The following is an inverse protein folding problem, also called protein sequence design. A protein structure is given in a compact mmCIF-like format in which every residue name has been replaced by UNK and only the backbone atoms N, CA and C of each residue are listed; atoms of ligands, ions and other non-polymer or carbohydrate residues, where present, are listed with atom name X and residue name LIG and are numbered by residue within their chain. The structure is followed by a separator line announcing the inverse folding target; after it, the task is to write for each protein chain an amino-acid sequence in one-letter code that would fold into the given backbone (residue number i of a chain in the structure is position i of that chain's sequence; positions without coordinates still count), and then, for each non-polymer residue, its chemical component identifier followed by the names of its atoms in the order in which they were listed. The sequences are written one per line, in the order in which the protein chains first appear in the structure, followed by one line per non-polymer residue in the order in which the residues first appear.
data_IF_948899157086
#
_entry.id   IF_948899157086
#
_cell.length_a   1.000
_cell.length_b   1.000
_cell.length_c   1.000
_cell.angle_alpha   90.00
_cell.angle_beta   90.00
_cell.angle_gamma   90.00
#
_symmetry.space_group_name_H-M   'P 1'
#
loop_
_entity.id
_entity.type
_entity.pdbx_description
1 polymer ?
#
# COMPACT_ATOMS: atom_id res chain seq x y z
N UNK A 1 19.28 40.07 -5.83
CA UNK A 1 18.86 38.37 -6.67
C UNK A 1 17.53 38.25 -6.52
N UNK A 2 16.80 37.89 -7.56
CA UNK A 2 15.50 37.44 -7.65
C UNK A 2 15.11 35.84 -6.91
N UNK A 3 14.66 35.71 -5.89
CA UNK A 3 14.47 34.47 -5.53
C UNK A 3 13.72 33.34 -6.14
N UNK A 4 12.73 34.25 -6.54
CA UNK A 4 11.51 33.38 -7.58
C UNK A 4 12.59 32.62 -9.18
N UNK A 5 13.14 33.46 -9.56
CA UNK A 5 14.26 33.46 -10.83
C UNK A 5 14.98 32.55 -10.29
N UNK A 6 15.41 32.53 -8.98
CA UNK A 6 16.76 31.70 -8.94
C UNK A 6 15.96 30.01 -8.58
N UNK A 7 14.97 30.28 -8.03
CA UNK A 7 13.86 28.74 -7.28
C UNK A 7 13.83 28.16 -8.88
N UNK A 8 13.29 28.73 -9.55
CA UNK A 8 12.27 28.46 -11.18
C UNK A 8 13.36 28.05 -11.85
N UNK A 9 14.22 28.60 -11.92
CA UNK A 9 15.56 28.39 -13.04
C UNK A 9 16.26 26.93 -12.44
N UNK A 10 15.81 26.67 -10.96
CA UNK A 10 16.81 25.68 -10.43
C UNK A 10 15.56 24.60 -10.23
N UNK A 11 14.76 24.80 -10.25
CA UNK A 11 13.67 23.23 -10.22
C UNK A 11 13.18 23.02 -11.84
N UNK A 12 13.65 23.50 -12.58
CA UNK A 12 13.62 22.87 -14.32
C UNK A 12 14.76 22.83 -14.53
N UNK A 13 15.94 23.05 -14.01
CA UNK A 13 17.22 22.19 -14.44
C UNK A 13 17.19 20.91 -13.59
N UNK A 14 17.10 21.00 -12.54
CA UNK A 14 17.14 19.33 -11.56
C UNK A 14 15.55 19.01 -11.60
N UNK A 15 14.75 19.36 -11.73
CA UNK A 15 13.65 18.79 -11.45
C UNK A 15 12.86 19.18 -10.00
N UNK A 16 11.86 18.23 -9.24
CA UNK A 16 11.76 18.08 -8.13
C UNK A 16 12.73 17.98 -6.98
N UNK A 17 12.69 18.75 -6.11
CA UNK A 17 13.70 18.82 -5.00
C UNK A 17 13.27 18.84 -3.89
N UNK A 18 13.90 18.48 -2.74
CA UNK A 18 13.81 18.65 -0.99
C UNK A 18 13.96 19.36 -0.99
N UNK A 19 12.97 20.01 0.38
CA UNK A 19 13.09 21.35 0.60
C UNK A 19 14.47 21.43 1.63
N UNK A 20 14.97 20.24 2.36
CA UNK A 20 16.29 20.37 2.49
C UNK A 20 17.42 20.56 0.95
N UNK A 21 17.30 19.73 -0.22
CA UNK A 21 18.30 20.43 -0.58
C UNK A 21 18.25 21.73 -1.35
N UNK A 22 17.07 22.22 -1.63
CA UNK A 22 16.91 23.71 -2.01
C UNK A 22 17.23 24.39 -0.75
N UNK A 23 16.92 24.66 0.62
CA UNK A 23 17.58 25.49 1.41
C UNK A 23 19.01 24.88 1.70
N UNK A 24 19.96 23.74 1.05
CA UNK A 24 21.25 23.65 0.99
C UNK A 24 21.68 24.92 0.16
N UNK A 25 20.91 24.72 -1.11
CA UNK A 25 21.84 25.61 -2.63
C UNK A 25 21.65 26.71 -2.18
N UNK A 26 20.19 26.94 -1.36
CA UNK A 26 20.07 29.19 -1.41
C UNK A 26 21.16 29.65 -0.30
N UNK A 27 21.73 28.52 1.05
CA UNK A 27 22.26 28.79 1.84
C UNK A 27 23.71 28.80 1.17
N UNK A 28 24.21 28.40 -0.03
CA UNK A 28 25.21 28.63 -0.27
C UNK A 28 25.26 30.06 -1.21
N UNK A 29 23.97 29.89 -2.39
CA UNK A 29 23.78 30.50 -3.42
C UNK A 29 23.98 32.19 -2.74
N UNK A 30 23.06 32.05 -1.09
CA UNK A 30 22.72 33.86 -0.51
C UNK A 30 24.24 33.66 0.35
N UNK A 31 25.21 32.95 0.43
CA UNK A 31 26.22 32.94 1.96
C UNK A 31 25.33 33.49 3.05
N UNK A 32 24.60 32.42 3.60
CA UNK A 32 23.31 32.86 4.70
C UNK A 32 23.31 31.54 5.23
N UNK A 33 23.44 31.31 6.57
CA UNK A 33 23.08 30.43 7.34
C UNK A 33 21.72 29.75 7.07
N UNK A 34 21.50 28.65 6.85
CA UNK A 34 20.21 27.61 6.56
C UNK A 34 18.98 28.07 7.39
N UNK A 35 18.85 28.85 8.88
CA UNK A 35 18.03 28.83 9.30
C UNK A 35 17.15 30.38 8.92
N UNK A 36 18.38 31.37 8.60
CA UNK A 36 17.57 32.72 8.06
C UNK A 36 16.56 32.25 6.53
N UNK A 37 17.52 31.27 5.93
CA UNK A 37 17.21 30.29 4.63
C UNK A 37 15.44 29.78 4.71
N UNK A 38 14.81 29.00 5.61
CA UNK A 38 14.31 28.58 5.80
C UNK A 38 13.11 29.82 6.19
N UNK A 39 13.36 30.41 7.04
CA UNK A 39 12.31 31.50 7.18
C UNK A 39 12.14 32.30 6.21
N UNK A 40 12.76 32.80 5.29
CA UNK A 40 13.06 33.80 4.29
C UNK A 40 12.21 32.72 2.67
N UNK A 41 12.75 31.43 2.53
CA UNK A 41 11.92 30.46 2.04
C UNK A 41 10.34 30.61 2.19
N UNK A 42 10.09 29.97 3.61
CA UNK A 42 8.95 30.11 3.98
C UNK A 42 7.72 31.26 3.83
N UNK A 43 8.62 32.62 3.60
CA UNK A 43 7.44 33.45 3.85
C UNK A 43 7.40 33.78 2.54
N UNK A 44 8.50 33.31 1.07
CA UNK A 44 8.60 33.58 -0.32
C UNK A 44 7.23 32.60 -0.42
N UNK A 45 7.24 31.27 0.13
CA UNK A 45 6.42 30.43 -0.46
C UNK A 45 4.89 30.40 -0.44
N UNK A 46 4.45 31.52 0.74
CA UNK A 46 3.31 31.99 1.09
C UNK A 46 2.79 32.60 0.16
N UNK A 47 3.69 33.48 -0.38
CA UNK A 47 2.91 34.56 -1.11
C UNK A 47 3.12 34.21 -2.74
N UNK A 48 4.08 33.12 -3.28
CA UNK A 48 4.46 32.65 -4.22
C UNK A 48 3.65 31.52 -5.14
N UNK A 49 2.75 31.74 -6.21
CA UNK A 49 2.19 30.50 -6.81
C UNK A 49 2.32 29.85 -7.81
N UNK A 50 3.93 30.00 -8.48
CA UNK A 50 4.63 29.60 -9.69
C UNK A 50 5.48 28.29 -8.76
N UNK A 51 5.35 28.09 -7.53
CA UNK A 51 6.61 27.11 -7.18
C UNK A 51 5.29 26.07 -5.78
N UNK A 52 5.39 25.05 -5.96
CA UNK A 52 4.18 24.53 -5.81
C UNK A 52 5.24 23.78 -4.49
N UNK A 53 4.70 23.21 -3.75
CA UNK A 53 4.97 22.41 -2.33
C UNK A 53 4.36 21.10 -2.21
N UNK A 54 4.80 20.12 -2.59
CA UNK A 54 4.22 18.94 -2.39
C UNK A 54 3.60 18.75 -0.92
N UNK A 55 2.01 18.12 -1.09
CA UNK A 55 1.57 17.89 -0.10
C UNK A 55 2.30 16.46 0.71
N UNK A 56 2.68 15.40 -0.14
CA UNK A 56 3.52 14.55 0.34
C UNK A 56 4.72 14.68 0.72
N UNK A 57 4.44 14.19 2.26
CA UNK A 57 5.48 14.24 3.58
C UNK A 57 6.36 13.05 3.09
N UNK A 58 7.26 12.65 2.91
CA UNK A 58 8.41 11.72 3.72
C UNK A 58 8.60 11.44 4.57
N UNK A 59 9.88 10.97 4.85
CA UNK A 59 10.41 10.96 6.33
C UNK A 59 11.02 12.22 7.04
N UNK A 60 10.76 12.53 8.28
CA UNK A 60 11.02 13.67 8.85
C UNK A 60 10.45 14.92 8.55
N UNK A 61 9.00 15.07 8.08
CA UNK A 61 8.07 15.56 7.16
C UNK A 61 9.08 16.53 6.44
N UNK A 62 9.82 16.02 5.18
CA UNK A 62 10.44 16.49 4.10
C UNK A 62 9.16 16.83 3.09
N UNK A 63 9.01 18.12 2.46
CA UNK A 63 8.49 18.11 1.08
C UNK A 63 9.45 18.23 0.39
N UNK A 64 8.56 18.28 -0.88
CA UNK A 64 9.15 18.38 -2.32
C UNK A 64 8.90 19.74 -2.81
N UNK A 65 9.53 20.53 -3.41
CA UNK A 65 9.28 21.90 -4.42
C UNK A 65 9.53 21.36 -5.90
N UNK A 66 8.89 21.76 -6.42
CA UNK A 66 8.54 21.85 -8.06
C UNK A 66 7.76 22.95 -8.63
N UNK A 67 7.99 23.37 -10.03
CA UNK A 67 7.15 23.81 -10.75
C UNK A 67 6.33 23.31 -11.85
N UNK A 68 5.35 23.90 -11.95
CA UNK A 68 4.20 23.79 -12.96
C UNK A 68 5.11 22.75 -14.11
N UNK A 69 4.08 21.91 -14.10
CA UNK A 69 4.15 20.92 -15.24
C UNK A 69 5.31 19.76 -14.74
N UNK A 70 5.98 19.35 -13.80
CA UNK A 70 6.79 18.89 -12.85
C UNK A 70 6.15 17.71 -12.33
N UNK A 71 4.67 17.44 -12.13
CA UNK A 71 4.11 16.29 -11.18
C UNK A 71 4.36 15.12 -11.87
N UNK A 72 4.45 14.70 -13.23
CA UNK A 72 5.38 13.49 -14.27
C UNK A 72 6.60 12.97 -13.37
N UNK A 73 7.58 14.22 -13.12
CA UNK A 73 9.11 13.89 -12.44
C UNK A 73 8.74 13.65 -10.88
N UNK A 74 7.84 14.55 -10.34
CA UNK A 74 7.72 14.01 -8.75
C UNK A 74 7.37 12.86 -8.25
N UNK A 75 6.34 12.01 -9.60
CA UNK A 75 6.04 10.92 -9.01
C UNK A 75 7.37 9.71 -9.62
N UNK A 76 7.89 10.11 -10.55
CA UNK A 76 8.76 9.71 -11.00
C UNK A 76 9.67 9.40 -10.20
N UNK A 77 10.57 10.34 -9.70
CA UNK A 77 10.92 10.29 -8.31
C UNK A 77 11.05 9.79 -7.24
N UNK A 78 9.29 9.88 -6.83
CA UNK A 78 9.01 9.12 -5.91
C UNK A 78 8.65 7.59 -6.52
N UNK A 79 8.41 7.24 -7.15
CA UNK A 79 8.77 5.64 -7.65
C UNK A 79 10.03 5.23 -7.54
N UNK A 80 11.26 6.16 -7.88
CA UNK A 80 12.52 5.58 -8.02
C UNK A 80 13.21 5.48 -7.00
N UNK A 81 12.91 6.53 -6.29
CA UNK A 81 14.26 6.82 -4.97
C UNK A 81 13.11 6.53 -3.85
N UNK A 82 12.24 6.54 -3.56
CA UNK A 82 11.47 6.49 -2.07
C UNK A 82 10.65 5.32 -2.54
N UNK A 83 10.59 4.25 -3.13
CA UNK A 83 10.04 3.01 -3.29
C UNK A 83 9.85 2.21 -2.08
N UNK A 84 11.02 2.54 -1.24
CA UNK A 84 10.53 2.27 0.43
C UNK A 84 9.53 2.65 1.75
N UNK A 85 9.27 3.50 0.74
CA UNK A 85 8.25 4.68 1.45
C UNK A 85 6.41 4.04 1.31
N UNK A 86 5.40 4.34 1.85
CA UNK A 86 4.26 3.89 1.73
C UNK A 86 3.65 4.83 0.40
N UNK A 87 3.79 6.20 0.11
CA UNK A 87 3.99 6.35 -1.02
C UNK A 87 4.54 5.90 -2.32
N UNK A 88 5.67 5.83 -2.05
CA UNK A 88 6.32 5.21 -3.48
C UNK A 88 6.02 3.47 -3.74
N UNK A 89 6.26 3.10 -2.52
CA UNK A 89 5.47 1.27 -2.82
C UNK A 89 3.72 2.09 -3.43
N UNK A 90 3.16 2.50 -3.19
CA UNK A 90 1.61 2.64 -3.86
C UNK A 90 1.59 3.29 -5.25
N UNK A 91 2.83 4.17 -5.39
CA UNK A 91 2.71 4.58 -7.03
C UNK A 91 3.82 3.58 -7.61
N UNK A 92 4.20 2.77 -7.02
CA UNK A 92 5.11 2.13 -7.71
C UNK A 92 4.48 0.49 -8.37
N UNK A 93 3.52 0.16 -7.32
CA UNK A 93 1.97 -0.54 -7.83
C UNK A 93 1.42 -0.15 -8.78
N UNK A 94 0.71 0.98 -8.36
CA UNK A 94 -0.32 1.76 -9.51
C UNK A 94 0.49 1.60 -10.62
N UNK A 95 2.02 1.87 -10.76
CA UNK A 95 2.82 1.84 -12.38
C UNK A 95 2.48 0.33 -12.82
N UNK A 96 2.27 -0.55 -12.21
CA UNK A 96 2.32 -1.71 -12.68
C UNK A 96 0.83 -2.63 -12.80
N UNK A 97 -0.10 -2.23 -12.08
CA UNK A 97 -1.30 -2.65 -11.80
C UNK A 97 -2.14 -1.67 -12.41
N UNK A 98 -1.84 -0.82 -12.75
CA UNK A 98 -2.78 0.57 -13.55
C UNK A 98 -3.44 1.22 -12.57
N UNK A 99 -4.01 0.01 -11.72
CA UNK A 99 -5.80 0.41 -10.44
C UNK A 99 -5.11 -0.25 -9.35
N UNK A 100 -6.07 0.37 -8.07
CA UNK A 100 -5.91 -0.66 -6.84
C UNK A 100 -7.52 -0.41 -6.43
N UNK A 101 -7.70 -1.58 -5.92
CA UNK A 101 -9.20 -1.18 -5.09
C UNK A 101 -8.65 -0.75 -3.85
N UNK A 102 -9.14 -0.34 -2.70
CA UNK A 102 -9.15 0.05 -1.75
C UNK A 102 -8.40 -0.75 -0.85
N UNK A 103 -9.23 -2.12 -0.65
CA UNK A 103 -8.44 -3.29 0.30
C UNK A 103 -7.56 -3.73 -0.72
N UNK A 104 -6.69 -3.34 -1.52
CA UNK A 104 -5.34 -3.51 -2.22
C UNK A 104 -4.40 -2.73 -1.67
N UNK A 105 -5.20 -1.42 -1.85
CA UNK A 105 -4.02 -0.26 -1.59
C UNK A 105 -3.88 -0.29 0.35
N UNK A 106 -4.76 -0.68 0.86
CA UNK A 106 -4.32 -0.85 1.99
C UNK A 106 -3.36 -1.70 2.99
N UNK A 107 -3.50 -2.67 2.05
CA UNK A 107 -2.23 -3.86 2.36
C UNK A 107 -1.27 -3.31 1.28
N UNK A 108 -0.87 -2.82 0.15
CA UNK A 108 -0.10 -2.15 -0.39
C UNK A 108 0.96 -0.73 1.06
N UNK A 109 0.26 0.26 1.08
CA UNK A 109 0.28 0.93 2.14
C UNK A 109 1.06 0.38 3.28
N UNK A 110 0.09 -0.54 4.34
CA UNK A 110 0.22 -1.47 5.44
C UNK A 110 -0.05 -0.20 6.51
N UNK A 111 -0.18 0.63 6.51
CA UNK A 111 -0.94 2.07 7.11
C UNK A 111 -2.10 1.92 8.24
N UNK A 112 -2.07 2.29 8.93
CA UNK A 112 -3.17 2.24 10.04
C UNK A 112 -5.07 3.09 9.06
N UNK A 113 -6.07 2.93 9.37
CA UNK A 113 -6.90 3.20 8.37
C UNK A 113 -7.15 4.57 9.15
N UNK A 114 -7.40 4.92 10.57
CA UNK A 114 -6.99 5.80 11.36
C UNK A 114 -5.86 6.58 11.87
N UNK A 115 -6.44 7.46 12.83
CA UNK A 115 -5.07 8.45 13.20
C UNK A 115 -5.04 7.62 14.40
N UNK A 116 -3.19 7.26 14.03
CA UNK A 116 -2.28 6.32 15.59
C UNK A 116 -1.39 6.93 15.67
N UNK A 117 -0.89 6.96 16.77
CA UNK A 117 0.54 7.25 17.77
C UNK A 117 1.83 7.35 16.83
N UNK A 118 2.60 8.08 16.38
CA UNK A 118 3.24 8.21 15.70
C UNK A 118 3.77 7.60 13.72
N UNK A 119 2.27 7.14 13.75
CA UNK A 119 1.96 6.51 12.42
C UNK A 119 0.69 7.45 11.72
N UNK A 120 1.04 7.94 10.39
CA UNK A 120 -0.26 8.43 9.26
C UNK A 120 -1.19 7.79 8.88
N UNK A 121 -2.34 7.82 8.64
CA UNK A 121 -3.28 7.22 8.44
C UNK A 121 -3.11 6.57 6.51
N UNK A 122 -3.76 6.19 6.51
CA UNK A 122 -4.04 5.54 5.02
C UNK A 122 -4.74 6.79 4.21
N UNK A 123 -5.45 7.59 4.96
CA UNK A 123 -6.44 8.11 3.89
C UNK A 123 -5.83 9.77 3.92
N UNK A 124 -4.85 9.72 5.09
CA UNK A 124 -4.25 10.79 5.42
C UNK A 124 -2.76 10.84 3.77
N UNK A 125 -2.60 9.57 3.56
CA UNK A 125 -1.39 9.77 2.49
C UNK A 125 -2.62 9.57 0.98
N UNK A 126 -3.28 9.01 0.56
CA UNK A 126 -4.56 9.79 -0.62
C UNK A 126 -4.32 11.39 -0.33
N UNK A 127 -5.44 11.56 0.54
CA UNK A 127 -5.74 12.80 0.43
C UNK A 127 -4.53 13.76 -0.21
N UNK A 128 -3.06 13.45 0.35
CA UNK A 128 -1.76 14.54 0.18
C UNK A 128 -1.50 13.90 -1.23
N UNK A 129 -1.98 12.64 -1.58
CA UNK A 129 -1.48 12.14 -3.36
C UNK A 129 -2.53 13.26 -4.27
N UNK A 130 -3.88 12.88 -4.17
CA UNK A 130 -4.69 13.52 -4.95
C UNK A 130 -5.11 15.40 -4.68
N UNK A 131 -4.50 16.05 -3.79
CA UNK A 131 -4.20 17.50 -3.54
C UNK A 131 -2.44 17.50 -4.54
N UNK A 132 -1.90 16.55 -4.62
CA UNK A 132 -0.77 17.02 -5.67
C UNK A 132 -1.30 16.49 -7.08
N UNK A 133 -2.12 16.36 -7.32
CA UNK A 133 -2.62 15.93 -8.50
C UNK A 133 -1.89 14.35 -8.69
N UNK A 134 -1.46 13.66 -8.47
CA UNK A 134 -0.75 12.36 -8.59
C UNK A 134 -1.82 10.98 -8.60
N UNK A 135 -2.52 11.03 -8.18
CA UNK A 135 -3.60 10.60 -8.29
C UNK A 135 -5.47 10.71 -8.36
N UNK A 136 -5.93 9.25 -8.82
CA UNK A 136 -7.56 10.21 -8.68
C UNK A 136 -8.10 8.58 -7.91
N UNK A 137 -9.06 9.21 -6.85
CA UNK A 137 -10.13 8.35 -6.24
C UNK A 137 -11.57 7.89 -7.33
N UNK A 138 -12.02 6.91 -7.10
CA UNK A 138 -13.25 6.52 -8.07
C UNK A 138 -14.18 5.95 -7.37
N UNK A 139 -15.38 6.30 -8.10
CA UNK A 139 -16.47 5.51 -6.71
C UNK A 139 -16.12 5.74 -5.33
N UNK A 140 -15.86 6.83 -4.81
CA UNK A 140 -15.11 6.86 -3.28
C UNK A 140 -16.71 6.85 -2.46
N UNK A 141 -16.38 6.12 -1.24
CA UNK A 141 -17.36 6.00 -0.21
C UNK A 141 -18.39 4.63 -0.68
N UNK A 142 -17.85 3.62 -1.93
CA UNK A 142 -18.25 2.39 -2.11
C UNK A 142 -17.78 1.58 -2.25
N UNK A 143 -18.08 0.77 -2.06
CA UNK A 143 -18.19 -1.05 -2.27
C UNK A 143 -16.75 -1.54 -3.75
N UNK A 144 -17.16 -0.80 -4.71
CA UNK A 144 -16.15 -0.44 -5.75
C UNK A 144 -15.07 0.88 -5.88
N UNK A 145 -14.53 1.56 -4.61
CA UNK A 145 -13.53 2.65 -5.04
C UNK A 145 -12.18 1.92 -5.72
N UNK A 146 -11.82 2.60 -6.06
CA UNK A 146 -10.43 2.53 -6.90
C UNK A 146 -10.21 3.54 -6.96
N UNK A 147 -8.36 3.02 -6.74
CA UNK A 147 -7.43 4.57 -6.81
C UNK A 147 -6.75 4.30 -8.34
N UNK A 148 -6.60 5.14 -9.21
CA UNK A 148 -5.75 4.96 -10.07
C UNK A 148 -4.65 6.51 -10.08
N UNK A 149 -3.63 6.37 -11.46
CA UNK A 149 -3.32 7.85 -11.40
C UNK A 149 -4.31 8.59 -12.09
N UNK A 150 -3.85 10.09 -11.72
CA UNK A 150 -4.41 11.04 -12.48
C UNK A 150 -4.57 10.90 -13.89
N UNK A 151 -5.26 11.63 -14.64
CA UNK A 151 -5.46 11.68 -16.31
C UNK A 151 -4.10 12.19 -16.66
N UNK A 152 -2.86 13.01 -16.47
CA UNK A 152 -1.77 13.35 -16.93
C UNK A 152 -1.06 12.51 -16.91
N UNK A 153 -0.80 11.61 -15.39
CA UNK A 153 0.29 10.37 -15.35
C UNK A 153 -0.44 9.05 -16.31
N UNK A 154 -2.13 8.99 -16.02
CA UNK A 154 -1.83 7.86 -16.85
C UNK A 154 -1.71 7.84 -18.45
N UNK A 155 -1.74 9.11 -18.98
CA UNK A 155 -1.11 8.86 -19.96
C UNK A 155 0.09 8.87 -20.51
N UNK A 156 1.21 9.57 -19.46
CA UNK A 156 2.60 9.29 -19.33
C UNK A 156 3.15 8.16 -18.98
N UNK A 157 1.82 7.22 -18.05
CA UNK A 157 2.54 5.96 -18.39
C UNK A 157 2.01 4.80 -19.31
N UNK A 158 0.90 5.06 -20.29
CA UNK A 158 0.12 4.15 -21.21
C UNK A 158 -0.70 3.48 -20.14
N UNK A 159 -1.47 3.69 -19.36
CA UNK A 159 -2.33 3.17 -18.49
C UNK A 159 -3.48 3.39 -19.01
N UNK A 160 -4.40 2.44 -19.30
CA UNK A 160 -5.93 2.30 -18.92
C UNK A 160 -6.50 1.40 -18.46
N UNK A 161 -7.39 2.12 -17.89
CA UNK A 161 -8.46 1.69 -16.97
C UNK A 161 -9.97 1.52 -17.78
N UNK A 162 -10.45 0.46 -18.29
CA UNK A 162 -11.53 0.03 -18.51
C UNK A 162 -12.28 -1.27 -17.77
N UNK A 163 -13.35 -0.48 -17.95
CA UNK A 163 -14.48 -1.45 -16.88
C UNK A 163 -14.51 -2.77 -16.95
N UNK A 164 -13.97 -3.75 -17.60
CA UNK A 164 -13.63 -4.86 -17.87
C UNK A 164 -12.58 -4.99 -17.17
N UNK A 165 -11.74 -4.69 -16.87
CA UNK A 165 -10.29 -4.85 -16.21
C UNK A 165 -11.24 -4.65 -14.56
N UNK A 166 -11.54 -3.83 -14.30
CA UNK A 166 -11.96 -3.58 -13.02
C UNK A 166 -12.90 -4.67 -12.50
N UNK A 167 -14.21 -5.10 -13.72
CA UNK A 167 -14.79 -6.32 -13.49
C UNK A 167 -14.26 -7.64 -13.08
N UNK A 168 -13.22 -7.80 -13.73
CA UNK A 168 -12.22 -9.40 -14.10
C UNK A 168 -11.57 -9.08 -12.29
N UNK A 169 -11.08 -7.68 -11.89
CA UNK A 169 -10.13 -7.33 -10.75
C UNK A 169 -11.34 -8.13 -9.78
N UNK A 170 -12.62 -7.46 -9.49
CA UNK A 170 -13.28 -8.04 -8.47
C UNK A 170 -13.71 -9.00 -8.22
N UNK A 171 -14.06 -10.06 -9.56
CA UNK A 171 -14.53 -11.06 -9.40
C UNK A 171 -13.22 -12.18 -9.11
N UNK A 172 -11.72 -12.03 -9.51
CA UNK A 172 -10.59 -12.46 -8.87
C UNK A 172 -10.54 -12.31 -7.44
N UNK A 173 -11.21 -11.51 -6.87
CA UNK A 173 -10.37 -10.55 -5.53
C UNK A 173 -11.79 -11.76 -4.52
N UNK A 174 -13.02 -11.71 -5.39
CA UNK A 174 -14.08 -12.81 -4.40
C UNK A 174 -13.96 -13.57 -4.74
N UNK A 175 -13.25 -14.57 -5.86
CA UNK A 175 -12.47 -15.43 -5.60
C UNK A 175 -11.24 -15.89 -4.54
N UNK A 176 -10.38 -15.22 -4.20
CA UNK A 176 -9.21 -15.02 -2.99
C UNK A 176 -10.04 -15.16 -1.17
N UNK A 177 -11.21 -14.73 -1.67
CA UNK A 177 -12.04 -14.23 -0.44
C UNK A 177 -12.89 -16.01 0.03
N UNK A 178 -13.46 -16.82 -1.07
CA UNK A 178 -13.58 -18.12 -0.98
C UNK A 178 -12.55 -18.75 -0.43
N UNK A 179 -11.33 -18.26 -1.23
CA UNK A 179 -9.98 -19.22 -0.87
C UNK A 179 -9.63 -19.21 0.72
N UNK A 180 -9.65 -17.76 0.81
CA UNK A 180 -9.67 -17.30 2.52
C UNK A 180 -10.62 -18.30 3.72
N UNK A 181 -11.46 -18.22 3.23
CA UNK A 181 -12.69 -19.07 3.98
C UNK A 181 -12.18 -20.46 3.84
N UNK A 182 -12.30 -21.05 3.11
CA UNK A 182 -12.11 -22.48 3.08
C UNK A 182 -10.82 -22.59 4.16
N UNK A 183 -9.51 -21.53 3.39
CA UNK A 183 -8.55 -21.82 4.59
C UNK A 183 -8.56 -21.56 6.19
N UNK A 184 -9.68 -21.14 6.49
CA UNK A 184 -9.73 -20.30 7.84
C UNK A 184 -10.48 -22.02 8.84
N UNK A 185 -11.68 -22.51 7.56
CA UNK A 185 -12.70 -23.58 7.96
C UNK A 185 -11.70 -24.96 8.30
N UNK A 186 -10.79 -25.05 7.40
CA UNK A 186 -9.80 -25.71 7.43
C UNK A 186 -8.71 -25.78 8.66
N UNK A 187 -8.47 -24.97 9.02
CA UNK A 187 -7.62 -24.37 10.11
C UNK A 187 -8.40 -24.55 11.61
N UNK A 188 -9.67 -24.06 11.59
CA UNK A 188 -10.72 -24.32 12.55
C UNK A 188 -11.12 -25.85 12.84
N UNK A 189 -11.35 -26.51 11.94
CA UNK A 189 -11.23 -28.10 11.98
C UNK A 189 -9.94 -29.15 12.48
N UNK A 190 -8.81 -28.25 12.09
CA UNK A 190 -7.77 -28.94 12.35
C UNK A 190 -6.90 -28.11 14.16
N UNK A 191 -7.82 -27.36 14.75
CA UNK A 191 -7.53 -26.73 15.82
C UNK A 191 -6.45 -26.11 15.86
N UNK A 192 -6.14 -25.62 14.80
CA UNK A 192 -5.16 -24.22 14.51
C UNK A 192 -5.71 -23.56 15.55
N UNK A 193 -6.78 -23.09 14.94
CA UNK A 193 -7.48 -21.88 14.73
C UNK A 193 -8.75 -22.42 15.64
N UNK A 194 -8.99 -21.53 16.66
CA UNK A 194 -10.53 -21.38 17.27
C UNK A 194 -11.50 -20.61 17.08
N UNK A 195 -12.36 -21.37 16.92
CA UNK A 195 -13.96 -21.55 15.95
C UNK A 195 -14.90 -20.92 16.18
N UNK A 196 -15.01 -19.56 16.98
CA UNK A 196 -15.84 -18.64 17.14
C UNK A 196 -14.66 -17.02 16.91
N UNK A 197 -13.41 -17.05 16.91
CA UNK A 197 -12.74 -16.02 17.17
C UNK A 197 -12.14 -15.78 15.65
N UNK A 198 -11.80 -16.50 14.42
CA UNK A 198 -11.97 -15.79 13.47
C UNK A 198 -12.64 -14.43 12.99
N UNK A 199 -12.10 -13.63 12.07
CA UNK A 199 -12.49 -12.45 11.35
C UNK A 199 -12.13 -12.68 9.30
N UNK A 200 -12.49 -12.38 8.87
CA UNK A 200 -12.38 -12.37 7.33
C UNK A 200 -13.25 -10.63 6.93
N UNK A 201 -12.60 -10.16 6.38
CA UNK A 201 -13.12 -9.15 5.60
C UNK A 201 -13.63 -9.63 3.82
N UNK A 202 -14.64 -8.52 3.75
CA UNK A 202 -14.84 -9.02 2.38
C UNK A 202 -14.79 -7.73 1.18
N UNK A 203 -14.75 -7.90 -0.31
CA UNK A 203 -14.06 -7.02 -1.17
C UNK A 203 -15.57 -6.43 -1.29
N UNK A 204 -16.76 -6.86 -1.10
CA UNK A 204 -18.23 -6.36 -1.25
C UNK A 204 -18.24 -5.47 -0.07
N UNK A 205 -18.03 -5.02 0.95
CA UNK A 205 -18.16 -4.43 2.47
C UNK A 205 -17.09 -2.92 1.87
N UNK A 206 -18.52 -2.02 2.63
CA UNK A 206 -17.78 -0.43 2.37
C UNK A 206 -16.32 -0.36 3.26
N UNK A 207 -15.43 0.48 3.46
CA UNK A 207 -14.45 0.80 4.43
C UNK A 207 -14.92 0.87 5.74
N UNK A 208 -15.92 1.56 5.87
CA UNK A 208 -16.55 1.85 7.24
C UNK A 208 -17.02 0.00 8.40
N UNK A 209 -17.11 -1.07 7.35
CA UNK A 209 -17.63 -1.87 7.71
C UNK A 209 -16.22 -3.00 8.10
N UNK A 210 -14.72 -2.19 7.60
CA UNK A 210 -14.06 -3.51 7.70
C UNK A 210 -13.58 -3.47 8.92
N UNK A 211 -12.83 -4.63 9.05
CA UNK A 211 -12.46 -5.17 10.58
C UNK A 211 -11.60 -4.69 10.62
N UNK A 212 -10.44 -4.20 11.50
CA UNK A 212 -9.34 -3.67 11.84
C UNK A 212 -8.87 -4.70 12.91
N UNK A 213 -7.12 -4.89 13.04
CA UNK A 213 -6.58 -5.63 14.39
C UNK A 213 -5.21 -4.33 14.13
N UNK A 214 -5.21 -3.90 15.20
CA UNK A 214 -4.13 -2.69 15.55
C UNK A 214 -4.70 -1.41 14.94
N UNK A 215 -5.76 -1.09 14.14
CA UNK A 215 -5.90 -0.26 13.24
C UNK A 215 -5.46 -0.36 12.03
N UNK A 216 -5.22 -1.42 11.61
CA UNK A 216 -4.79 -2.12 9.92
C UNK A 216 -5.17 -2.98 9.42
N UNK A 217 -5.53 -2.61 8.42
CA UNK A 217 -6.58 -3.71 7.42
C UNK A 217 -5.61 -5.22 7.44
N UNK A 218 -6.26 -5.87 7.30
CA UNK A 218 -5.97 -7.56 6.88
C UNK A 218 -6.81 -8.29 6.57
N UNK A 219 -6.47 -9.17 5.56
CA UNK A 219 -7.84 -9.89 4.79
C UNK A 219 -8.32 -10.58 6.06
N UNK A 220 -7.56 -11.53 6.85
CA UNK A 220 -8.37 -12.36 8.20
C UNK A 220 -7.70 -12.63 9.41
N UNK A 221 -8.17 -12.93 10.13
CA UNK A 221 -7.45 -12.79 11.66
C UNK A 221 -8.11 -14.15 12.18
N UNK A 222 -7.42 -14.55 13.29
CA UNK A 222 -7.74 -15.21 14.51
C UNK A 222 -6.63 -16.28 15.43
N UNK A 223 -7.15 -16.24 16.59
CA UNK A 223 -6.79 -16.81 17.63
C UNK A 223 -6.35 -17.96 17.42
N UNK A 224 -5.05 -18.57 17.92
CA UNK A 224 -4.53 -20.10 18.13
C UNK A 224 -3.79 -20.43 19.60
N UNK A 225 -4.36 -21.33 19.85
CA UNK A 225 -4.22 -21.90 21.40
C UNK A 225 -3.33 -23.14 21.77
N UNK A 226 -2.53 -23.77 20.34
CA UNK A 226 -2.19 -24.90 20.75
C UNK A 226 -0.47 -24.54 21.14
N UNK A 227 -0.46 -25.08 21.64
CA UNK A 227 0.63 -25.45 23.00
C UNK A 227 2.31 -25.40 21.85
N UNK A 228 3.09 -24.74 22.88
CA UNK A 228 4.29 -25.01 21.81
C UNK A 228 4.14 -23.60 20.67
N UNK A 229 3.17 -23.05 19.99
CA UNK A 229 3.48 -21.72 19.84
C UNK A 229 2.51 -20.74 20.75
N UNK A 230 1.95 -21.10 21.46
CA UNK A 230 1.56 -20.06 22.78
C UNK A 230 2.62 -19.49 23.67
N UNK A 231 2.89 -18.76 23.82
CA UNK A 231 3.84 -18.23 25.11
C UNK A 231 2.81 -18.98 26.74
N UNK A 232 3.24 -20.17 27.29
CA UNK A 232 3.30 -20.36 28.37
C UNK A 232 3.30 -19.12 29.81
N UNK A 233 2.68 -18.37 29.85
CA UNK A 233 2.93 -17.28 31.31
C UNK A 233 2.41 -18.22 32.62
N UNK A 234 2.95 -17.95 33.34
CA UNK A 234 2.75 -19.26 34.69
C UNK A 234 1.37 -19.44 35.47
N UNK A 235 -0.10 -18.86 34.91
CA UNK A 235 -0.75 -18.75 35.34
C UNK A 235 -2.15 -18.78 34.24
N UNK A 236 -2.07 -18.11 32.78
CA UNK A 236 -2.80 -18.29 31.58
C UNK A 236 -2.26 -18.36 30.66
N UNK A 237 -2.85 -19.04 29.52
CA UNK A 237 -2.61 -19.45 28.10
C UNK A 237 -2.98 -18.45 27.39
N UNK A 238 -1.55 -17.26 27.16
CA UNK A 238 -2.42 -15.99 26.23
C UNK A 238 -2.17 -16.50 24.28
N UNK A 239 -3.24 -16.33 23.66
CA UNK A 239 -3.86 -17.10 22.13
C UNK A 239 -2.53 -16.05 21.65
N UNK A 240 -2.33 -16.80 20.62
CA UNK A 240 -0.92 -16.26 19.48
C UNK A 240 -2.05 -15.02 18.51
N UNK A 241 -2.14 -14.45 18.00
CA UNK A 241 -2.89 -13.82 16.47
C UNK A 241 -2.36 -14.12 15.54
N UNK A 242 -3.13 -15.15 15.01
CA UNK A 242 -2.92 -15.23 13.35
C UNK A 242 -3.24 -14.03 12.20
N UNK A 243 -2.94 -13.41 11.55
CA UNK A 243 -3.09 -12.41 10.91
C UNK A 243 -2.82 -12.77 9.54
N UNK A 244 -3.56 -12.94 8.28
CA UNK A 244 -3.05 -13.42 7.07
C UNK A 244 -3.54 -12.27 6.22
N UNK A 245 -2.95 -12.07 5.29
CA UNK A 245 -3.15 -11.55 4.10
C UNK A 245 -2.87 -12.35 3.18
N UNK A 246 -3.32 -12.54 1.58
CA UNK A 246 -3.39 -12.75 0.45
C UNK A 246 -3.31 -12.18 -0.63
N UNK A 247 -2.56 -12.70 -1.82
CA UNK A 247 -2.66 -12.38 -3.02
C UNK A 247 -2.43 -13.91 -4.18
N UNK A 248 -3.59 -13.79 -4.94
CA UNK A 248 -3.63 -15.26 -5.41
C UNK A 248 -4.22 -14.59 -6.86
N UNK A 249 -4.65 -13.30 -7.31
CA UNK A 249 -4.19 -13.35 -9.09
C UNK A 249 -3.38 -12.93 -9.36
N UNK A 250 -2.45 -12.29 -8.94
CA UNK A 250 -1.13 -11.91 -9.48
C UNK A 250 0.13 -12.18 -8.91
N UNK A 251 1.06 -11.71 -9.90
CA UNK A 251 2.27 -12.06 -8.85
C UNK A 251 2.71 -11.09 -7.97
N UNK A 252 3.30 -11.20 -6.89
CA UNK A 252 3.50 -10.92 -5.65
C UNK A 252 5.04 -9.96 -5.87
N UNK A 253 4.73 -8.72 -5.58
CA UNK A 253 5.79 -8.06 -5.58
C UNK A 253 6.78 -8.04 -4.05
N UNK A 254 7.70 -6.75 -4.19
CA UNK A 254 8.42 -6.66 -3.10
C UNK A 254 7.40 -5.63 -2.15
N UNK A 255 6.57 -4.89 -3.06
CA UNK A 255 6.05 -3.93 -1.95
C UNK A 255 5.07 -4.46 -1.19
N UNK A 256 4.41 -5.90 -1.98
CA UNK A 256 2.94 -6.35 -1.15
C UNK A 256 4.14 -7.01 0.27
N UNK A 257 5.04 -7.77 0.38
CA UNK A 257 5.45 -7.74 1.43
C UNK A 257 5.90 -6.77 2.28
N UNK A 258 6.44 -5.64 2.18
CA UNK A 258 6.94 -4.29 2.62
C UNK A 258 5.59 -3.94 3.05
N UNK A 259 4.60 -3.99 2.54
CA UNK A 259 3.02 -3.11 3.29
C UNK A 259 2.69 -4.15 4.51
N UNK A 260 2.91 -5.24 3.94
CA UNK A 260 2.47 -6.42 5.02
C UNK A 260 3.05 -6.64 6.46
N UNK A 261 4.69 -6.20 6.63
CA UNK A 261 5.64 -6.26 7.28
C UNK A 261 5.54 -4.59 8.25
N UNK A 262 4.90 -3.97 7.11
CA UNK A 262 4.45 -2.54 8.04
C UNK A 262 3.34 -2.33 8.61
N UNK A 263 2.70 -3.28 8.45
CA UNK A 263 1.11 -3.45 8.91
C UNK A 263 1.30 -4.36 10.37
N UNK A 264 1.95 -5.41 10.19
CA UNK A 264 2.59 -6.29 11.32
C UNK A 264 3.09 -5.05 12.39
N UNK A 265 4.33 -4.81 12.10
CA UNK A 265 4.59 -3.83 12.86
C UNK A 265 3.93 -2.87 13.99
N UNK A 266 3.22 -1.99 13.48
CA UNK A 266 2.28 -1.86 13.99
C UNK A 266 1.08 -2.58 14.93
N UNK A 267 0.56 -3.39 14.11
CA UNK A 267 0.08 -4.49 14.91
C UNK A 267 0.62 -5.25 16.17
N UNK A 268 2.09 -5.61 16.08
CA UNK A 268 2.50 -6.20 17.23
C UNK A 268 2.84 -5.19 18.19
N UNK A 269 2.60 -3.85 18.23
CA UNK A 269 3.29 -2.48 18.89
C UNK A 269 1.78 -2.34 19.69
N UNK A 270 0.61 -2.70 19.33
CA UNK A 270 -0.67 -2.19 19.67
C UNK A 270 -1.07 -3.88 20.77
N UNK A 271 -1.02 -4.85 19.94
CA UNK A 271 -1.63 -6.03 20.21
C UNK A 271 0.07 -6.65 20.82
N UNK A 272 0.48 -6.55 22.37
CA UNK A 272 1.63 -6.87 23.06
C UNK A 272 1.59 -8.77 23.40
N UNK A 273 0.62 -9.39 22.64
CA UNK A 273 0.92 -10.84 22.41
C UNK A 273 1.54 -11.32 21.04
N UNK A 274 1.85 -12.49 21.21
CA UNK A 274 2.99 -13.29 19.88
C UNK A 274 1.67 -12.85 18.69
N UNK A 275 2.16 -12.39 17.34
CA UNK A 275 1.57 -12.46 16.27
C UNK A 275 2.15 -13.02 14.97
N UNK A 276 1.80 -14.21 14.41
CA UNK A 276 1.77 -15.30 13.71
C UNK A 276 1.38 -14.68 12.16
N UNK A 277 2.22 -13.79 11.19
CA UNK A 277 1.97 -13.50 9.82
C UNK A 277 1.93 -14.59 8.82
N UNK A 278 0.61 -15.11 8.33
CA UNK A 278 0.45 -15.79 7.09
C UNK A 278 0.41 -14.98 5.87
N UNK A 279 1.20 -15.45 5.07
CA UNK A 279 0.69 -14.60 3.78
C UNK A 279 0.28 -16.24 2.84
N UNK A 280 -1.10 -16.08 2.18
CA UNK A 280 -1.28 -16.82 0.97
C UNK A 280 -1.11 -16.34 -0.35
N UNK A 281 -0.61 -17.28 -1.30
CA UNK A 281 0.14 -16.95 -2.71
C UNK A 281 -1.03 -17.50 -3.66
N UNK A 282 -0.96 -17.04 -4.78
CA UNK A 282 -1.64 -18.00 -5.44
C UNK A 282 -0.08 -18.23 -6.43
N UNK A 283 0.47 -17.65 -7.26
CA UNK A 283 1.35 -17.72 -8.22
C UNK A 283 2.87 -17.85 -7.76
N UNK A 284 3.82 -18.45 -8.15
CA UNK A 284 4.70 -18.57 -7.29
C UNK A 284 5.74 -17.86 -7.39
N UNK A 285 6.28 -17.47 -5.99
CA UNK A 285 7.17 -16.06 -5.13
C UNK A 285 8.72 -15.86 -5.84
N UNK A 286 8.87 -15.41 -6.74
CA UNK A 286 10.29 -14.37 -6.84
C UNK A 286 11.08 -15.01 -5.82
N UNK A 287 12.73 -15.61 -5.99
CA UNK A 287 13.16 -15.99 -5.15
C UNK A 287 14.04 -14.93 -4.07
N UNK A 288 13.81 -13.63 -4.13
CA UNK A 288 14.13 -12.32 -3.50
C UNK A 288 13.26 -11.84 -2.81
N UNK A 289 11.35 -12.16 -3.12
CA UNK A 289 10.65 -11.76 -2.55
C UNK A 289 10.27 -13.23 -1.16
N UNK A 290 10.53 -14.12 -1.74
CA UNK A 290 10.59 -15.63 -1.04
C UNK A 290 11.20 -15.24 0.30
N UNK A 291 12.83 -15.14 0.03
CA UNK A 291 13.76 -14.94 1.03
C UNK A 291 13.56 -13.60 2.00
N UNK A 292 13.00 -12.55 1.35
CA UNK A 292 12.97 -11.36 2.41
C UNK A 292 11.61 -11.76 3.19
N UNK A 293 10.24 -11.98 2.53
CA UNK A 293 9.31 -12.71 3.38
C UNK A 293 9.42 -13.50 4.68
N UNK A 294 10.18 -14.38 4.11
CA UNK A 294 10.96 -15.54 5.41
C UNK A 294 11.56 -15.02 6.18
N UNK A 295 12.63 -13.94 6.21
CA UNK A 295 13.50 -13.07 7.03
C UNK A 295 12.43 -12.65 7.56
N UNK A 296 11.03 -11.92 7.45
CA UNK A 296 10.44 -11.51 8.33
C UNK A 296 9.49 -12.42 9.39
N UNK A 297 9.88 -13.11 9.08
CA UNK A 297 9.15 -14.05 9.63
C UNK A 297 7.72 -14.69 9.37
N UNK A 298 7.10 -14.44 8.42
CA UNK A 298 6.16 -14.86 7.45
C UNK A 298 6.16 -16.71 7.09
N UNK A 299 5.01 -17.13 8.05
CA UNK A 299 4.62 -18.11 7.20
C UNK A 299 3.79 -18.13 5.51
N UNK A 300 4.88 -18.71 4.81
CA UNK A 300 4.35 -18.07 3.15
C UNK A 300 4.05 -19.55 2.80
N UNK A 301 2.32 -19.94 2.05
CA UNK A 301 1.30 -21.04 2.06
C UNK A 301 0.91 -20.74 0.60
N UNK A 302 1.26 -21.97 -0.27
CA UNK A 302 0.98 -21.38 -1.82
C UNK A 302 -0.47 -21.94 -1.69
N UNK A 303 -1.31 -21.46 -2.13
CA UNK A 303 -3.13 -21.82 -2.88
C UNK A 303 -3.03 -22.94 -3.53
N UNK A 304 -1.69 -22.79 -4.71
CA UNK A 304 -1.95 -24.19 -5.14
C UNK A 304 -1.90 -25.58 -4.61
N UNK A 305 -0.73 -25.19 -3.74
CA UNK A 305 -0.98 -26.20 -2.26
C UNK A 305 -2.26 -26.69 -2.11
N UNK A 306 -2.81 -25.68 -1.43
CA UNK A 306 -4.25 -25.73 -0.81
C UNK A 306 -5.39 -26.36 -1.32
N UNK A 307 -5.39 -25.99 -2.74
CA UNK A 307 -6.21 -26.22 -3.65
C UNK A 307 -6.36 -27.04 -4.92
N UNK A 308 -4.76 -27.31 -5.30
CA UNK A 308 -4.16 -28.66 -6.38
C UNK A 308 -4.58 -27.47 -7.81
N UNK A 309 -4.66 -28.08 -9.15
CA UNK A 309 -5.34 -28.00 -10.16
C UNK A 309 -6.40 -27.08 -10.01
N UNK A 310 -7.71 -27.07 -8.94
CA UNK A 310 -8.60 -26.57 -9.33
C UNK A 310 -8.36 -24.87 -9.47
N UNK A 311 -7.48 -24.56 -8.25
CA UNK A 311 -7.43 -23.33 -8.46
C UNK A 311 -6.20 -22.65 -9.88
N UNK A 312 -6.23 -23.59 -10.66
CA UNK A 312 -5.52 -22.87 -11.69
C UNK A 312 -6.34 -22.85 -13.03
N UNK A 313 -7.28 -24.26 -12.94
CA UNK A 313 -8.50 -24.25 -13.67
C UNK A 313 -9.27 -22.75 -13.61
N UNK A 314 -9.48 -22.33 -12.08
CA UNK A 314 -10.60 -21.60 -12.15
C UNK A 314 -10.19 -19.99 -12.47
N UNK A 315 -8.70 -19.84 -12.00
CA UNK A 315 -8.12 -19.06 -12.70
C UNK A 315 -7.98 -18.56 -13.97
N UNK A 316 -8.05 -19.65 -14.77
CA UNK A 316 -7.46 -19.64 -15.91
C UNK A 316 -9.12 -19.31 -16.57
N UNK A 317 -10.00 -20.11 -16.09
CA UNK A 317 -11.93 -19.32 -16.34
C UNK A 317 -12.25 -18.22 -16.03
N UNK A 318 -11.76 -17.55 -15.22
CA UNK A 318 -12.14 -16.18 -15.04
C UNK A 318 -11.20 -14.85 -15.77
N UNK A 319 -10.15 -15.66 -16.09
CA UNK A 319 -9.25 -15.16 -17.74
C UNK A 319 -9.64 -15.78 -18.98
N UNK A 320 -10.63 -16.40 -18.79
CA UNK A 320 -11.06 -17.10 -20.34
C UNK A 320 -12.82 -16.72 -20.61
N UNK A 321 -12.89 -16.84 -19.61
CA UNK A 321 -14.61 -15.77 -20.28
C UNK A 321 -14.25 -15.32 -20.70
N UNK A 322 -13.54 -14.43 -20.65
CA UNK A 322 -12.66 -13.16 -21.92
C UNK A 322 -12.56 -13.74 -23.21
N UNK A 323 -12.41 -14.66 -23.61
CA UNK A 323 -12.60 -15.24 -25.43
C UNK A 323 -13.41 -15.82 -25.97
N UNK A 324 -14.88 -16.17 -24.75
CA UNK A 324 -16.53 -16.31 -25.50
C UNK A 324 -17.42 -14.83 -25.71
N UNK A 325 -16.94 -13.97 -24.91
CA UNK A 325 -17.72 -12.99 -24.97
C UNK A 325 -17.15 -11.88 -26.03
N UNK A 326 -16.37 -12.13 -27.06
CA UNK A 326 -15.61 -11.27 -27.74
C UNK A 326 -16.22 -12.49 -29.12
N UNK A 327 -16.53 -12.93 -28.80
CA UNK A 327 -17.03 -13.81 -30.17
C UNK A 327 -18.48 -13.99 -29.92
N UNK A 328 -19.33 -13.55 -29.71
CA UNK A 328 -20.48 -13.73 -29.58
C UNK A 328 -21.19 -12.08 -30.18
#
# INVERSE_FOLDING_TARGET
MNLEKTLTSYLQEKGPSSSHEIIQMLATRLDKRTDYVRVSLHRFLKSNKKIHVSHVTIKHNEHFLYVDDQTVNLAELLIKKYAWSPVGRLLKELSTSAFLFSTELLKILGQPLGSSKGHKSAESYLLELEKDQIIEVKNADRANEYICFSKKLNGFFGIDVGAEKLETRRQLLTFQEAIISDFLDRWKKMNILAWNCTKQNHIGQELEDTFEIGGCYVDAFGLCYVSGIAKETTTKKKPNHIVINSLIYRNITKQDIDGFENALKIIKYKHKGNVIPVFIYGNPLPKDVFIHAKRSGMILISATTLFGNQLRTMLAIIKNIKNLILRT
#
